data_IF_458198849712
#
_entry.id   IF_458198849712
#
_cell.length_a   1.000
_cell.length_b   1.000
_cell.length_c   1.000
_cell.angle_alpha   90.00
_cell.angle_beta   90.00
_cell.angle_gamma   90.00
#
_symmetry.space_group_name_H-M   'P 1'
#
loop_
_entity.id
_entity.type
_entity.pdbx_description
1 polymer ?
#
# COMPACT_ATOMS: atom_id res chain seq x y z
N UNK A 1 1.82 -15.57 9.21
CA UNK A 1 2.65 -15.24 8.40
C UNK A 1 1.18 -13.73 7.96
N UNK A 2 2.14 -12.28 8.26
CA UNK A 2 1.67 -11.69 7.79
C UNK A 2 2.52 -10.57 7.93
N UNK A 3 3.76 -10.51 6.38
CA UNK A 3 4.47 -9.85 6.13
C UNK A 3 4.93 -9.55 4.78
N UNK A 4 3.25 -9.41 4.28
CA UNK A 4 3.16 -9.31 2.86
C UNK A 4 3.46 -7.90 2.54
N UNK A 5 2.92 -7.13 2.77
CA UNK A 5 2.58 -5.56 2.85
C UNK A 5 4.34 -4.84 2.37
N UNK A 6 5.12 -4.67 3.32
CA UNK A 6 6.82 -4.32 3.03
C UNK A 6 7.02 -5.24 1.85
N UNK A 7 6.87 -6.72 1.83
CA UNK A 7 7.89 -7.47 0.97
C UNK A 7 7.20 -7.19 -0.38
N UNK A 8 5.85 -6.88 -0.63
CA UNK A 8 4.85 -6.65 -2.08
C UNK A 8 5.65 -5.24 -1.79
N UNK A 9 5.90 -4.10 -1.59
CA UNK A 9 5.70 -2.53 -2.01
C UNK A 9 7.66 -2.67 -2.08
N UNK A 10 8.18 -3.52 -1.28
CA UNK A 10 9.67 -3.04 -1.67
C UNK A 10 10.01 -3.93 -3.57
N UNK A 11 9.21 -4.77 -3.76
CA UNK A 11 9.23 -5.45 -5.26
C UNK A 11 8.37 -4.84 -6.55
N UNK A 12 7.28 -3.80 -5.81
CA UNK A 12 6.77 -3.77 -6.65
C UNK A 12 6.92 -2.58 -8.02
N UNK A 13 7.16 -2.49 -8.88
CA UNK A 13 7.81 -1.60 -9.61
C UNK A 13 6.63 -0.39 -10.60
N UNK A 14 5.74 -0.56 -10.41
CA UNK A 14 4.92 0.54 -10.84
C UNK A 14 4.63 1.96 -10.03
N UNK A 15 5.71 1.89 -8.71
CA UNK A 15 6.12 3.01 -8.46
C UNK A 15 7.13 3.19 -8.21
N UNK A 16 7.62 4.88 -8.44
CA UNK A 16 9.13 4.99 -8.15
C UNK A 16 9.46 4.51 -5.97
N UNK A 17 10.71 3.86 -6.31
CA UNK A 17 11.60 3.18 -5.19
C UNK A 17 11.51 3.94 -4.10
N UNK A 18 11.62 4.99 -3.77
CA UNK A 18 11.84 5.96 -3.16
C UNK A 18 10.02 6.16 -2.01
N UNK A 19 9.25 6.30 -3.13
CA UNK A 19 8.17 6.97 -2.48
C UNK A 19 7.49 5.36 -2.38
N UNK A 20 7.74 4.44 -2.88
CA UNK A 20 6.85 2.91 -2.60
C UNK A 20 7.94 2.40 -0.95
N UNK A 21 8.98 2.95 -0.95
CA UNK A 21 10.11 2.05 -0.03
C UNK A 21 9.27 3.36 1.10
N UNK A 22 9.40 4.60 1.32
CA UNK A 22 8.66 5.57 2.22
C UNK A 22 7.30 5.43 2.71
N UNK A 23 6.38 5.25 1.79
CA UNK A 23 5.09 4.53 1.89
C UNK A 23 4.82 3.47 2.78
N UNK A 24 5.45 2.18 2.01
CA UNK A 24 5.69 0.75 3.20
C UNK A 24 6.39 0.74 4.16
N UNK A 25 7.24 1.47 4.72
CA UNK A 25 7.57 2.00 6.03
C UNK A 25 6.79 2.75 6.55
N UNK A 26 5.84 3.69 6.81
CA UNK A 26 5.42 4.67 7.69
C UNK A 26 4.02 3.25 7.69
N UNK A 27 3.82 3.02 6.32
CA UNK A 27 2.23 1.38 7.09
C UNK A 27 2.48 0.60 7.50
N UNK A 28 3.93 -0.20 7.96
CA UNK A 28 4.42 -0.74 8.49
C UNK A 28 5.00 -0.13 9.77
N UNK A 29 4.91 0.62 10.52
CA UNK A 29 4.94 1.63 11.83
C UNK A 29 3.79 2.03 11.89
N UNK A 30 2.72 2.04 11.34
CA UNK A 30 1.55 2.15 11.63
C UNK A 30 0.42 0.99 12.20
N UNK A 31 1.44 -0.06 12.34
CA UNK A 31 0.85 -1.59 12.21
C UNK A 31 0.23 -2.23 10.97
N UNK A 32 -0.18 -1.57 9.81
CA UNK A 32 -0.48 -2.20 8.80
C UNK A 32 0.70 -3.00 8.19
N UNK A 33 0.30 -4.17 8.00
CA UNK A 33 1.60 -5.48 7.68
C UNK A 33 0.48 -6.45 6.23
N UNK A 34 -0.62 -6.41 6.08
CA UNK A 34 -1.31 -7.00 5.35
C UNK A 34 -1.54 -6.09 3.94
N UNK A 35 -1.34 -6.95 2.81
CA UNK A 35 -1.99 -5.74 1.45
C UNK A 35 -3.68 -5.80 1.45
N UNK A 36 -4.48 -6.81 1.79
CA UNK A 36 -5.64 -7.01 1.60
C UNK A 36 -6.35 -6.14 2.41
N UNK A 37 -6.27 -5.67 3.79
CA UNK A 37 -6.22 -5.21 4.40
C UNK A 37 -6.23 -3.64 4.23
N UNK A 38 -4.78 -3.43 3.73
CA UNK A 38 -4.59 -2.15 3.11
C UNK A 38 -5.55 -1.44 2.00
N UNK A 39 -5.01 -2.37 1.38
CA UNK A 39 -6.65 -1.95 0.03
C UNK A 39 -7.51 -1.96 0.55
N UNK A 40 -8.44 -2.27 1.32
CA UNK A 40 -9.62 -3.02 1.73
C UNK A 40 -10.09 -1.22 2.35
N UNK A 41 -9.50 -0.91 3.34
CA UNK A 41 -8.97 0.08 4.19
C UNK A 41 -9.03 1.64 3.30
N UNK A 42 -8.13 1.38 2.40
CA UNK A 42 -7.73 2.70 1.25
C UNK A 42 -9.21 3.00 0.37
N UNK A 43 -10.28 2.07 -0.12
CA UNK A 43 -11.40 2.08 -1.07
C UNK A 43 -12.65 1.91 -0.18
N UNK A 44 -12.88 1.67 1.35
CA UNK A 44 -13.73 2.07 2.17
C UNK A 44 -13.52 3.00 3.66
N UNK A 45 -12.74 2.86 3.58
CA UNK A 45 -11.77 4.63 4.98
C UNK A 45 -11.19 4.80 4.80
N UNK A 46 -10.88 6.01 3.28
CA UNK A 46 -9.42 6.40 2.99
C UNK A 46 -8.94 7.20 3.89
N UNK A 47 -9.53 7.81 4.94
CA UNK A 47 -9.39 8.96 5.97
C UNK A 47 -8.86 8.21 6.98
N UNK A 48 -8.64 6.75 7.08
CA UNK A 48 -7.68 6.20 7.99
C UNK A 48 -6.32 5.85 7.69
N UNK A 49 -6.11 5.79 6.22
CA UNK A 49 -4.74 5.92 5.91
C UNK A 49 -4.17 7.14 5.50
N UNK A 50 -5.14 8.08 4.90
CA UNK A 50 -4.75 9.73 5.29
C UNK A 50 -4.38 10.51 6.67
N UNK A 51 -4.83 9.56 7.88
CA UNK A 51 -4.53 9.59 9.50
C UNK A 51 -3.05 9.17 9.60
N UNK A 52 -2.02 8.10 8.99
CA UNK A 52 -1.40 7.91 8.94
C UNK A 52 -0.19 8.94 8.97
N UNK A 53 0.59 8.76 10.29
CA UNK A 53 1.98 9.25 10.40
C UNK A 53 2.79 9.78 9.11
N UNK A 54 3.49 10.87 8.82
CA UNK A 54 4.18 10.89 7.04
C UNK A 54 3.49 10.52 6.44
N UNK A 55 2.19 9.94 5.82
CA UNK A 55 1.89 9.88 5.00
C UNK A 55 0.94 11.19 4.07
N UNK A 56 1.55 11.44 2.87
CA UNK A 56 0.81 12.94 2.39
C UNK A 56 0.39 12.30 1.23
N UNK A 57 -0.15 13.45 0.58
CA UNK A 57 -0.85 13.22 -0.62
C UNK A 57 0.20 12.01 -2.12
N UNK A 58 1.30 12.25 -2.27
CA UNK A 58 2.34 11.49 -2.98
C UNK A 58 2.03 10.04 -2.66
N UNK A 59 2.42 9.91 -1.25
CA UNK A 59 2.35 8.64 -0.29
C UNK A 59 1.02 7.95 -0.66
N UNK A 60 -0.11 8.67 -0.74
CA UNK A 60 -1.55 8.26 -1.01
C UNK A 60 -2.20 7.41 -2.49
N UNK A 61 -1.15 8.49 -3.37
CA UNK A 61 -1.47 7.96 -5.01
C UNK A 61 -0.37 7.09 -4.74
N UNK A 62 0.63 6.77 -4.25
CA UNK A 62 1.88 5.38 -4.86
C UNK A 62 0.49 4.12 -4.01
N UNK A 63 0.41 4.47 -2.85
CA UNK A 63 -0.53 3.15 -2.43
C UNK A 63 -1.60 2.86 -3.18
N UNK A 64 -2.38 3.43 -3.80
CA UNK A 64 -2.98 3.92 -4.83
C UNK A 64 -2.94 2.62 -6.01
N UNK A 65 -1.73 3.38 -6.40
CA UNK A 65 -1.22 2.26 -7.94
C UNK A 65 -0.63 1.26 -7.69
N UNK A 66 -0.16 0.85 -6.24
CA UNK A 66 0.34 -0.45 -5.39
C UNK A 66 -0.68 -1.42 -5.40
N UNK A 67 -1.94 -1.09 -4.86
CA UNK A 67 -3.48 -1.29 -4.67
C UNK A 67 -4.44 -1.75 -5.89
N UNK A 68 -3.45 -1.21 -6.89
CA UNK A 68 -4.41 -1.61 -8.28
C UNK A 68 -3.67 -2.38 -8.58
N UNK A 69 -2.06 -2.47 -8.87
CA UNK A 69 -1.28 -3.54 -9.45
C UNK A 69 -1.27 -5.13 -8.51
N UNK A 70 -1.58 -4.76 -7.15
CA UNK A 70 -1.80 -6.26 -6.27
C UNK A 70 -3.43 -6.97 -6.38
N UNK A 71 -4.40 -5.88 -6.81
CA UNK A 71 -5.97 -6.61 -7.49
C UNK A 71 -5.59 -7.05 -8.99
N UNK A 72 -5.27 -6.42 -9.43
CA UNK A 72 -3.92 -6.96 -11.07
C UNK A 72 -3.90 -8.07 -11.14
N UNK A 73 -2.84 -8.48 -10.07
CA UNK A 73 -2.26 -9.71 -9.66
C UNK A 73 -2.75 -10.83 -9.47
N UNK A 74 -3.94 -10.48 -8.33
CA UNK A 74 -4.89 -11.71 -7.69
C UNK A 74 -6.12 -11.61 -8.22
N UNK A 75 -6.66 -10.54 -8.83
CA UNK A 75 -7.94 -10.64 -10.09
C UNK A 75 -7.69 -11.25 -11.28
N UNK A 76 -6.87 -11.85 -11.75
CA UNK A 76 -6.10 -12.04 -12.93
C UNK A 76 -6.89 -13.29 -13.56
N UNK A 77 -8.32 -13.56 -13.20
CA UNK A 77 -8.98 -13.96 -14.06
C UNK A 77 -9.95 -12.88 -15.14
N UNK A 78 -9.38 -12.50 -16.59
CA UNK A 78 -9.88 -12.05 -17.44
C UNK A 78 -9.22 -12.29 -19.00
#
# INVERSE_FOLDING_TARGET
MNQELWQYFNNCTVVDKGIRIHAGTQLVRSGLTDMEILCEMLEHEPNKVLKIRNIGMKSIIAIQKVCEAYRRERGGMF
#
